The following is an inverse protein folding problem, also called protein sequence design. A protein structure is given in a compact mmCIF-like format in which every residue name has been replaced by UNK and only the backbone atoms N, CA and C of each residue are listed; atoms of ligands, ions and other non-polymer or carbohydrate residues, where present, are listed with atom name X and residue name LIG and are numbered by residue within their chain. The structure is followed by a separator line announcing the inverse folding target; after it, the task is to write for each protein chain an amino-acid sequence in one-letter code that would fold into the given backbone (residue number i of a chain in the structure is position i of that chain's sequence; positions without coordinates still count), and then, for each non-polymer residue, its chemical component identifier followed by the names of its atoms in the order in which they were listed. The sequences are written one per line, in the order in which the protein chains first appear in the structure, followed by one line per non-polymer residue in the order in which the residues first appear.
data_IF_339879708985
#
_entry.id   IF_339879708985
#
_cell.length_a   1.000
_cell.length_b   1.000
_cell.length_c   1.000
_cell.angle_alpha   90.00
_cell.angle_beta   90.00
_cell.angle_gamma   90.00
#
_symmetry.space_group_name_H-M   'P 1'
#
loop_
_entity.id
_entity.type
_entity.pdbx_description
1 polymer ?
#
# COMPACT_ATOMS: atom_id res chain seq x y z
N UNK A 1 15.65 -2.42 13.93
CA UNK A 1 14.30 -3.27 14.61
C UNK A 1 13.89 -4.19 13.43
N UNK A 2 14.05 -5.71 13.55
CA UNK A 2 13.86 -6.29 12.57
C UNK A 2 12.06 -6.28 12.03
N UNK A 3 11.17 -5.17 13.04
CA UNK A 3 10.19 -5.12 11.79
C UNK A 3 10.43 -3.71 10.53
N UNK A 4 11.80 -2.99 10.31
CA UNK A 4 12.10 -2.59 9.48
C UNK A 4 12.19 -3.16 8.00
N UNK A 5 13.19 -4.37 8.09
CA UNK A 5 13.26 -4.82 7.27
C UNK A 5 11.65 -5.97 6.67
N UNK A 6 10.88 -6.28 7.81
CA UNK A 6 9.69 -6.96 7.30
C UNK A 6 8.85 -6.30 5.83
N UNK A 7 8.67 -4.67 6.30
CA UNK A 7 7.59 -4.00 5.29
C UNK A 7 7.76 -3.99 4.10
N UNK A 8 9.01 -3.76 3.57
CA UNK A 8 9.85 -3.76 2.30
C UNK A 8 9.75 -5.13 1.81
N UNK A 9 9.69 -6.46 2.17
CA UNK A 9 9.52 -7.90 1.95
C UNK A 9 8.10 -7.89 1.64
N UNK A 10 7.55 -7.18 2.54
CA UNK A 10 5.76 -7.55 2.79
C UNK A 10 5.52 -6.72 0.97
N UNK A 11 5.69 -5.47 0.60
CA UNK A 11 5.25 -4.65 -0.03
C UNK A 11 5.75 -5.46 -1.54
N UNK A 12 6.97 -6.04 -1.32
CA UNK A 12 7.80 -6.89 -2.40
C UNK A 12 6.64 -7.97 -2.78
N UNK A 13 6.42 -8.74 -2.09
CA UNK A 13 5.61 -9.96 -1.83
C UNK A 13 4.36 -9.73 -2.20
N UNK A 14 3.65 -8.12 -2.46
CA UNK A 14 2.46 -8.16 -2.54
C UNK A 14 2.04 -7.33 -3.13
N UNK A 15 2.62 -6.79 -3.94
CA UNK A 15 2.70 -5.81 -5.17
C UNK A 15 1.21 -5.63 -5.69
N UNK A 16 1.03 -6.56 -6.40
CA UNK A 16 0.04 -7.29 -6.81
C UNK A 16 -1.59 -6.90 -6.03
N UNK A 17 -1.46 -6.82 -4.81
CA UNK A 17 -2.45 -6.17 -4.04
C UNK A 17 -2.17 -4.93 -3.94
N UNK A 18 -1.11 -4.48 -3.48
CA UNK A 18 -1.06 -2.85 -2.66
C UNK A 18 -1.33 -2.25 -4.18
N UNK A 19 -1.00 -2.30 -5.01
CA UNK A 19 -1.31 -1.45 -6.47
C UNK A 19 -3.28 -1.34 -6.79
N UNK A 20 -3.30 -2.01 -5.83
CA UNK A 20 -4.92 -1.60 -5.89
C UNK A 20 -5.58 -0.90 -4.58
N UNK A 21 -4.67 -1.07 -3.66
CA UNK A 21 -5.26 -0.20 -2.37
C UNK A 21 -5.06 1.06 -2.23
N UNK A 22 -5.51 2.02 -1.49
CA UNK A 22 -5.36 3.65 -1.54
C UNK A 22 -5.15 3.70 -0.32
N UNK A 23 -4.03 4.32 -0.10
CA UNK A 23 -3.50 5.07 0.93
C UNK A 23 -4.28 6.16 1.81
N UNK A 24 -4.53 6.70 2.84
CA UNK A 24 -4.87 7.54 3.14
C UNK A 24 -3.93 8.81 4.38
N UNK A 25 -2.75 8.61 4.38
CA UNK A 25 -1.88 9.15 4.96
C UNK A 25 -1.71 10.93 4.47
N UNK A 26 -2.06 11.51 3.57
CA UNK A 26 -2.13 12.69 3.41
C UNK A 26 -0.90 13.08 2.39
N UNK A 27 0.13 12.09 2.17
CA UNK A 27 1.08 12.49 1.21
C UNK A 27 0.82 11.98 -0.46
N UNK A 28 -0.12 11.76 -0.56
CA UNK A 28 -0.83 10.92 -2.10
C UNK A 28 -0.56 12.04 -3.06
N UNK A 29 -1.00 13.38 -2.94
CA UNK A 29 -0.48 14.39 -4.07
C UNK A 29 0.52 14.99 -3.86
N UNK A 30 0.96 15.14 -2.66
CA UNK A 30 2.62 15.66 -2.40
C UNK A 30 3.65 15.28 -2.93
N UNK A 31 3.66 13.69 -3.20
CA UNK A 31 4.80 12.72 -3.52
C UNK A 31 4.42 12.61 -4.40
N UNK A 32 3.23 12.19 -4.93
CA UNK A 32 2.84 11.94 -6.10
C UNK A 32 2.47 10.07 -6.20
N UNK A 33 1.72 9.73 -5.21
CA UNK A 33 1.72 8.24 -4.45
C UNK A 33 0.23 7.86 -5.16
N UNK A 34 0.12 6.99 -6.13
CA UNK A 34 -1.10 6.76 -6.63
C UNK A 34 -1.84 5.99 -6.07
N UNK A 35 -1.12 4.90 -5.08
CA UNK A 35 -1.43 3.58 -4.69
C UNK A 35 -0.37 3.31 -2.79
N UNK A 36 -1.00 2.15 -2.15
CA UNK A 36 0.02 2.24 -1.46
C UNK A 36 1.21 1.65 -1.48
N UNK A 37 1.41 0.95 -2.70
CA UNK A 37 2.95 0.24 -2.93
C UNK A 37 3.42 1.93 -2.94
N UNK A 38 3.41 2.51 -4.16
CA UNK A 38 4.12 3.72 -4.12
C UNK A 38 4.48 4.24 -3.06
N UNK A 39 3.86 4.06 -2.03
CA UNK A 39 4.49 4.60 -0.89
C UNK A 39 5.60 4.50 -0.21
N UNK A 40 6.30 3.06 -0.51
CA UNK A 40 7.31 1.94 -0.57
C UNK A 40 8.13 2.02 -1.34
N UNK A 41 7.56 2.26 -2.72
CA UNK A 41 8.54 2.80 -4.48
C UNK A 41 8.61 4.04 -4.56
N UNK A 42 10.20 4.14 -4.58
CA UNK A 42 10.80 5.51 -4.73
C UNK A 42 10.86 5.50 -6.26
N UNK A 43 11.17 4.78 -6.57
CA UNK A 43 11.48 4.38 -8.38
C UNK A 43 11.68 3.14 -8.84
N UNK A 44 11.22 2.37 -9.95
CA UNK A 44 11.42 1.42 -10.67
C UNK A 44 12.43 1.65 -11.80
N UNK A 45 13.79 1.14 -11.99
CA UNK A 45 14.78 1.66 -12.93
C UNK A 45 14.27 0.80 -14.48
N UNK A 46 14.94 0.64 -15.20
CA UNK A 46 14.70 0.12 -16.47
C UNK A 46 15.16 -1.15 -16.49
N UNK A 47 15.99 -1.69 -15.82
CA UNK A 47 16.23 -2.84 -15.45
C UNK A 47 15.43 -3.76 -14.15
N UNK A 48 14.83 -3.12 -14.49
CA UNK A 48 14.17 -3.58 -12.96
C UNK A 48 13.90 -3.61 -11.21
N UNK A 49 15.41 -2.68 -11.26
CA UNK A 49 15.59 -2.89 -9.75
C UNK A 49 14.73 -1.50 -9.04
N UNK A 50 14.29 -2.25 -7.79
CA UNK A 50 13.49 -1.21 -7.17
C UNK A 50 14.21 -0.17 -6.29
N UNK A 51 14.07 0.81 -6.31
CA UNK A 51 14.88 1.93 -5.25
C UNK A 51 13.39 1.85 -4.29
N UNK A 52 13.54 1.85 -3.05
CA UNK A 52 12.83 1.78 -1.86
C UNK A 52 12.68 3.30 -1.24
N UNK A 53 11.21 3.73 -0.94
CA UNK A 53 11.36 4.87 -0.22
C UNK A 53 11.35 4.62 1.43
N UNK A 54 12.36 5.70 1.91
CA UNK A 54 12.53 5.60 3.46
C UNK A 54 11.67 6.07 4.21
N UNK A 55 10.38 6.93 2.91
CA UNK A 55 9.29 7.42 3.73
C UNK A 55 8.66 6.60 4.34
N UNK A 56 8.35 5.25 3.82
CA UNK A 56 7.60 4.08 3.72
C UNK A 56 7.76 3.65 5.50
N UNK A 57 8.75 3.52 6.00
CA UNK A 57 9.45 2.91 6.98
C UNK A 57 9.21 3.95 8.10
N UNK A 58 8.20 5.29 7.95
CA UNK A 58 7.86 6.13 8.83
C UNK A 58 6.36 6.45 8.96
N UNK A 59 5.70 6.10 7.93
CA UNK A 59 4.44 6.34 7.75
C UNK A 59 3.44 5.23 8.22
N UNK A 60 2.74 5.37 9.51
CA UNK A 60 2.10 4.34 10.45
C UNK A 60 0.80 3.81 9.70
N UNK A 61 0.15 4.69 9.30
CA UNK A 61 -0.84 4.28 7.82
C UNK A 61 -0.58 3.52 6.94
N UNK A 62 0.70 4.20 6.29
CA UNK A 62 0.97 3.23 4.77
C UNK A 62 1.12 1.81 5.48
N UNK A 63 1.75 1.65 6.38
CA UNK A 63 2.44 0.03 6.98
C UNK A 63 1.44 -0.89 7.12
N UNK A 64 -0.05 -0.14 7.92
CA UNK A 64 -1.06 -0.77 8.57
C UNK A 64 -1.98 -1.16 7.14
N UNK A 65 -2.22 -0.04 6.34
CA UNK A 65 -2.66 -0.39 5.23
C UNK A 65 -2.15 -2.21 4.27
N UNK A 66 -0.61 -1.79 4.19
CA UNK A 66 -0.01 -2.66 3.40
C UNK A 66 -0.29 -4.51 4.17
N UNK A 67 -0.16 -4.43 5.46
CA UNK A 67 -0.14 -5.37 6.65
C UNK A 67 -1.57 -5.86 6.29
N UNK A 68 -2.64 -5.46 6.45
CA UNK A 68 -4.05 -5.65 6.65
C UNK A 68 -4.48 -5.69 5.19
N UNK A 69 -3.76 -5.90 3.75
CA UNK A 69 -3.95 -6.21 2.66
C UNK A 69 -3.46 -7.17 2.30
N UNK A 70 -2.30 -7.10 2.55
CA UNK A 70 -1.30 -8.57 2.91
C UNK A 70 -2.24 -10.06 3.60
N UNK A 71 -2.48 -9.63 4.73
CA UNK A 71 -3.08 -10.29 5.34
C UNK A 71 -4.49 -11.05 5.07
N UNK A 72 -5.54 -9.71 4.87
CA UNK A 72 -6.55 -10.38 4.30
C UNK A 72 -6.62 -11.05 2.83
N UNK A 73 -5.33 -10.95 1.73
CA UNK A 73 -5.57 -11.99 0.29
C UNK A 73 -4.50 -13.28 1.05
N UNK A 74 -3.56 -13.11 1.58
CA UNK A 74 -3.10 -14.39 1.91
C UNK A 74 -3.46 -15.24 2.66
N UNK A 75 -3.95 -14.89 4.12
CA UNK A 75 -4.32 -15.51 4.99
C UNK A 75 -6.07 -15.54 5.12
N UNK A 76 -6.60 -14.66 4.18
CA UNK A 76 -8.01 -15.22 4.38
C UNK A 76 -8.74 -15.34 3.15
N UNK A 77 -7.45 -15.58 2.08
CA UNK A 77 -8.30 -15.53 0.40
C UNK A 77 -9.16 -14.70 -0.29
N UNK A 78 -9.47 -13.82 0.29
CA UNK A 78 -10.28 -12.21 -0.27
C UNK A 78 -10.26 -12.33 -1.63
N UNK A 79 -10.69 -11.55 -2.28
CA UNK A 79 -10.49 -10.85 -3.88
C UNK A 79 -9.96 -9.42 -3.48
N UNK A 80 -9.63 -9.02 -4.79
CA UNK A 80 -9.02 -7.61 -4.36
C UNK A 80 -10.03 -6.55 -4.02
N UNK A 81 -11.39 -6.49 -4.69
CA UNK A 81 -12.51 -6.10 -4.57
C UNK A 81 -13.21 -6.19 -3.08
N UNK A 82 -12.98 -7.01 -2.57
CA UNK A 82 -13.39 -7.31 -1.09
C UNK A 82 -12.33 -6.27 -0.30
N UNK A 83 -11.01 -6.93 -0.23
CA UNK A 83 -9.71 -6.10 0.30
C UNK A 83 -9.96 -4.74 0.02
N UNK A 84 -10.25 -4.03 -1.00
CA UNK A 84 -9.91 -2.54 -1.71
C UNK A 84 -11.58 -2.01 -0.56
N UNK A 85 -12.59 -2.62 -0.53
CA UNK A 85 -14.14 -2.19 0.19
C UNK A 85 -13.55 -2.34 1.71
N UNK A 86 -12.77 -3.16 2.16
CA UNK A 86 -12.88 -3.08 3.56
C UNK A 86 -11.72 -2.30 4.02
N UNK A 87 -10.41 -1.70 3.42
CA UNK A 87 -9.77 -0.40 3.09
C UNK A 87 -10.58 0.90 3.15
N UNK A 88 -11.42 1.03 2.03
CA UNK A 88 -12.40 1.98 2.39
C UNK A 88 -13.08 2.19 3.12
N UNK A 89 -13.51 1.40 3.84
CA UNK A 89 -14.70 1.46 4.46
C UNK A 89 -13.60 1.68 6.26
N UNK A 90 -12.51 1.13 6.26
CA UNK A 90 -11.89 1.62 7.52
C UNK A 90 -11.34 3.11 7.77
N UNK A 91 -10.68 3.47 6.68
CA UNK A 91 -9.64 4.38 6.60
C UNK A 91 -10.56 6.04 6.09
N UNK A 92 -11.73 5.36 5.72
CA UNK A 92 -12.43 7.07 5.05
C UNK A 92 -13.08 8.03 5.96
N UNK A 93 -13.01 7.51 7.15
CA UNK A 93 -13.39 8.87 8.38
C UNK A 93 -12.29 9.05 9.21
N UNK A 94 -12.00 9.92 9.50
CA UNK A 94 -10.97 11.00 10.34
C UNK A 94 -9.40 11.10 9.72
N UNK A 95 -9.38 10.05 8.25
CA UNK A 95 -7.80 10.18 8.01
C UNK A 95 -7.93 11.01 6.56
N UNK A 96 -6.84 11.11 5.86
CA UNK A 96 -7.02 12.46 4.94
C UNK A 96 -7.79 11.50 3.29
N UNK A 97 -7.56 12.51 2.40
CA UNK A 97 -8.38 11.81 0.87
C UNK A 97 -7.23 10.21 0.42
N UNK A 98 -8.05 9.56 0.25
CA UNK A 98 -7.24 8.60 -0.37
C UNK A 98 -6.51 9.03 -1.67
N UNK A 99 -5.04 8.33 -1.95
CA UNK A 99 -4.51 8.32 -3.33
C UNK A 99 -5.43 7.82 -3.94
N UNK A 100 -5.67 8.10 -5.57
CA UNK A 100 -6.31 8.16 -6.72
C UNK A 100 -5.76 6.42 -7.36
N UNK A 101 -6.49 5.71 -6.82
CA UNK A 101 -6.14 4.41 -6.77
C UNK A 101 -7.39 3.69 -7.27
N UNK A 102 -6.58 2.91 -8.66
CA UNK A 102 -7.86 2.17 -9.56
C UNK A 102 -8.54 0.91 -8.99
N UNK A 103 -9.59 1.34 -9.32
CA UNK A 103 -10.56 -0.38 -8.62
C UNK A 103 -9.73 -1.00 -9.30
N UNK A 104 -9.84 -2.40 -8.46
CA UNK A 104 -9.39 -3.50 -8.97
C UNK A 104 -10.73 -4.40 -9.97
N UNK A 105 -9.76 -4.81 -11.17
CA UNK A 105 -11.06 -5.62 -12.13
C UNK A 105 -11.40 -6.80 -12.01
N UNK A 106 -11.77 -7.21 -10.74
CA UNK A 106 -11.95 -8.45 -10.47
C UNK A 106 -13.42 -8.92 -10.14
#
# INVERSE_FOLDING_TARGET
DPAIGNVYELAANNQNVLEYMPCYCGCGDSEGHKNNLDCFIKEEKADGSIVWDVHAVTCNNCQEIAKESAYMKNQLGKSLGEIRQAIDQKYREGYAKPTPTPLPLD
#
